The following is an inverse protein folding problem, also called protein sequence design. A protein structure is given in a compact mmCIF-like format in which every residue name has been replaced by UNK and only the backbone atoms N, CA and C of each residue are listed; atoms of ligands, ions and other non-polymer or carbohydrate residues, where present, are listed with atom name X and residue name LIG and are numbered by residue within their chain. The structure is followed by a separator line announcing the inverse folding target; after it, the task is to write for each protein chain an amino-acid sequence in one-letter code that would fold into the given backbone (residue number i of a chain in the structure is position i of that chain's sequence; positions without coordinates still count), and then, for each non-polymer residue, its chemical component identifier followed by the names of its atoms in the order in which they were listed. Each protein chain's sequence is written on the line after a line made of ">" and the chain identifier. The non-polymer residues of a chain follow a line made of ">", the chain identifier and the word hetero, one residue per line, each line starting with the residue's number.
data_IF_964535909530
#
_entry.id   IF_964535909530
#
_cell.length_a   1.000
_cell.length_b   1.000
_cell.length_c   1.000
_cell.angle_alpha   90.00
_cell.angle_beta   90.00
_cell.angle_gamma   90.00
#
_symmetry.space_group_name_H-M   'P 1'
#
loop_
_entity.id
_entity.type
_entity.pdbx_description
1 polymer ?
#
# COMPACT_ATOMS: atom_id res chain seq x y z
N UNK A 1 19.96 20.77 -52.72
CA UNK A 1 20.39 19.91 -52.39
C UNK A 1 20.12 19.21 -50.98
N UNK A 2 19.22 18.24 -51.31
CA UNK A 2 18.64 17.52 -49.77
C UNK A 2 19.62 16.54 -49.30
N UNK A 3 19.28 17.06 -47.78
CA UNK A 3 19.63 15.59 -47.27
C UNK A 3 18.49 15.82 -46.32
N UNK A 4 17.69 14.49 -46.65
CA UNK A 4 16.83 13.70 -46.13
C UNK A 4 17.48 13.44 -44.92
N UNK A 5 16.96 13.93 -43.67
CA UNK A 5 17.02 12.99 -42.39
C UNK A 5 16.07 11.54 -42.28
N UNK A 6 16.85 10.78 -42.87
CA UNK A 6 16.24 9.51 -42.60
C UNK A 6 15.78 9.55 -41.29
N UNK A 7 14.88 8.93 -41.07
CA UNK A 7 14.24 8.26 -39.42
C UNK A 7 15.06 6.78 -39.87
N UNK A 8 15.88 6.45 -39.33
CA UNK A 8 16.28 4.52 -38.71
C UNK A 8 15.52 3.76 -38.45
N UNK A 9 14.83 3.53 -39.47
CA UNK A 9 14.02 2.42 -38.69
C UNK A 9 14.41 1.60 -37.82
N UNK A 10 15.80 1.35 -37.50
CA UNK A 10 16.19 0.27 -36.06
C UNK A 10 16.37 0.99 -34.63
N UNK A 11 15.68 2.09 -34.51
CA UNK A 11 15.68 2.72 -33.16
C UNK A 11 14.59 1.92 -32.33
N UNK A 12 13.07 1.69 -33.07
CA UNK A 12 11.69 1.38 -32.04
C UNK A 12 11.99 -0.76 -31.82
N UNK A 13 13.01 -1.76 -32.51
CA UNK A 13 13.44 -2.91 -32.03
C UNK A 13 14.07 -2.80 -30.73
N UNK A 14 15.09 -1.45 -31.20
CA UNK A 14 16.37 -1.72 -29.98
C UNK A 14 15.51 -0.54 -28.87
N UNK A 15 14.27 0.17 -28.82
CA UNK A 15 14.17 0.40 -27.88
C UNK A 15 13.09 -0.83 -26.64
N UNK A 16 12.42 -1.73 -27.86
CA UNK A 16 11.40 -2.59 -27.13
C UNK A 16 12.89 -3.54 -26.68
N UNK A 17 13.72 -4.09 -27.31
CA UNK A 17 14.04 -4.92 -26.58
C UNK A 17 15.45 -4.62 -25.32
N UNK A 18 15.34 -3.38 -25.10
CA UNK A 18 15.94 -2.72 -23.79
C UNK A 18 15.98 -3.88 -22.65
N UNK A 19 16.86 -3.83 -22.13
CA UNK A 19 16.60 -4.71 -20.45
C UNK A 19 17.52 -3.14 -19.32
N UNK A 20 16.39 -3.26 -18.24
CA UNK A 20 16.51 -2.59 -16.97
C UNK A 20 16.50 -3.69 -15.91
N UNK A 21 18.01 -2.64 -15.14
CA UNK A 21 18.10 -3.43 -13.20
C UNK A 21 17.18 -2.52 -12.51
N UNK A 22 16.29 -2.76 -11.81
CA UNK A 22 15.50 -2.04 -11.33
C UNK A 22 15.78 -2.47 -9.67
N UNK A 23 15.83 -1.42 -9.04
CA UNK A 23 15.91 -1.47 -7.44
C UNK A 23 14.78 -1.78 -6.69
N UNK A 24 14.04 -2.63 -5.74
CA UNK A 24 12.89 -2.48 -5.52
C UNK A 24 13.39 -2.84 -3.92
N UNK A 25 14.02 -2.51 -3.41
CA UNK A 25 14.26 -1.87 -1.85
C UNK A 25 15.70 -2.41 -0.94
N UNK A 26 16.22 -1.93 0.02
CA UNK A 26 17.02 -2.58 0.52
C UNK A 26 17.17 -3.79 1.16
N UNK A 27 16.19 -4.65 1.38
CA UNK A 27 15.49 -5.86 1.31
C UNK A 27 15.41 -7.04 0.51
N UNK A 28 15.52 -6.49 -0.59
CA UNK A 28 14.91 -7.64 -2.46
C UNK A 28 16.72 -7.38 -3.22
N UNK A 29 17.20 -7.80 -3.72
CA UNK A 29 17.79 -8.24 -4.92
C UNK A 29 17.31 -7.01 -6.26
N UNK A 30 18.49 -6.54 -6.89
CA UNK A 30 17.89 -5.84 -8.28
C UNK A 30 17.24 -6.93 -8.76
N UNK A 31 15.73 -6.30 -9.56
CA UNK A 31 15.96 -7.27 -10.39
C UNK A 31 16.00 -7.26 -12.35
N UNK A 32 16.28 -7.69 -12.88
CA UNK A 32 16.67 -7.43 -14.74
C UNK A 32 14.79 -7.47 -15.03
N UNK A 33 14.70 -6.33 -15.67
CA UNK A 33 13.08 -6.42 -16.24
C UNK A 33 13.15 -5.77 -18.00
N UNK A 34 12.43 -6.35 -18.81
CA UNK A 34 12.53 -6.04 -20.34
C UNK A 34 11.96 -4.67 -20.54
N UNK A 35 12.23 -3.65 -21.44
CA UNK A 35 11.60 -2.07 -21.80
C UNK A 35 9.62 -2.60 -21.57
N UNK A 36 9.26 -4.00 -21.83
CA UNK A 36 8.10 -3.77 -22.67
C UNK A 36 7.46 -4.20 -21.37
N UNK A 37 8.08 -4.77 -20.10
CA UNK A 37 7.56 -4.92 -18.63
C UNK A 37 7.60 -3.62 -17.88
N UNK A 38 7.97 -2.83 -17.92
CA UNK A 38 8.39 -1.45 -17.37
C UNK A 38 7.20 -1.00 -17.21
N UNK A 39 6.25 -0.07 -16.69
CA UNK A 39 5.19 0.48 -16.53
C UNK A 39 5.31 1.96 -17.05
N UNK A 40 6.55 2.99 -16.44
CA UNK A 40 6.56 4.40 -16.72
C UNK A 40 7.64 4.67 -16.85
N UNK A 41 9.31 3.96 -17.38
CA UNK A 41 10.12 4.67 -17.78
C UNK A 41 10.69 4.88 -19.27
N UNK A 42 10.28 5.59 -19.78
CA UNK A 42 10.56 5.87 -21.17
C UNK A 42 8.76 5.56 -21.86
N UNK A 43 8.02 6.76 -21.48
CA UNK A 43 7.25 7.11 -22.67
C UNK A 43 8.04 6.67 -24.12
N UNK A 44 7.33 6.40 -24.92
CA UNK A 44 8.32 7.18 -26.38
C UNK A 44 8.39 8.63 -26.10
N UNK A 45 8.94 9.39 -25.47
CA UNK A 45 9.18 10.49 -25.77
C UNK A 45 8.85 10.88 -27.18
N UNK A 46 7.87 11.91 -27.73
CA UNK A 46 7.65 12.48 -28.86
C UNK A 46 7.21 11.50 -30.01
N UNK A 47 6.13 10.55 -29.60
CA UNK A 47 4.50 10.60 -30.58
C UNK A 47 3.61 11.09 -29.84
N UNK A 48 3.29 12.34 -30.09
CA UNK A 48 1.99 12.77 -30.00
C UNK A 48 1.24 13.09 -29.07
N UNK A 49 1.48 13.92 -27.38
CA UNK A 49 0.57 14.18 -26.49
C UNK A 49 -0.30 15.43 -27.30
N UNK A 50 0.02 15.54 -28.82
CA UNK A 50 -0.68 16.87 -29.22
C UNK A 50 -1.38 16.43 -30.69
N UNK A 51 -2.21 15.64 -30.59
CA UNK A 51 -2.80 15.71 -31.67
C UNK A 51 -4.53 16.10 -31.77
N UNK A 52 -4.35 17.87 -31.90
CA UNK A 52 -5.89 18.22 -32.54
C UNK A 52 -5.88 18.21 -33.95
N UNK A 53 -6.10 17.64 -34.34
CA UNK A 53 -6.86 17.35 -35.59
C UNK A 53 -6.52 17.79 -36.67
N UNK A 54 -6.12 17.01 -37.61
CA UNK A 54 -5.76 16.75 -39.11
C UNK A 54 -6.21 15.32 -39.54
N UNK A 55 -6.61 15.24 -40.92
CA UNK A 55 -6.61 13.77 -41.81
C UNK A 55 -5.45 12.97 -42.02
N UNK A 56 -4.59 14.39 -42.53
CA UNK A 56 -2.94 13.61 -42.69
C UNK A 56 -2.63 12.68 -41.65
N UNK A 57 -2.23 13.30 -39.92
CA UNK A 57 -2.13 12.54 -39.06
C UNK A 57 -2.43 11.36 -38.69
N UNK A 58 -3.83 10.97 -38.93
CA UNK A 58 -4.11 9.59 -38.78
C UNK A 58 -3.45 8.24 -39.43
N UNK A 59 -3.31 8.87 -40.64
CA UNK A 59 -2.67 7.72 -42.01
C UNK A 59 -1.28 7.62 -41.37
N UNK A 60 -0.63 8.38 -40.72
CA UNK A 60 1.07 8.77 -40.00
C UNK A 60 0.81 7.48 -38.95
N UNK A 61 -0.15 7.89 -38.01
CA UNK A 61 -0.52 6.90 -36.90
C UNK A 61 -0.96 5.87 -37.02
N UNK A 62 -1.85 5.24 -38.32
CA UNK A 62 -1.51 4.11 -38.50
C UNK A 62 -0.63 3.17 -39.11
N UNK A 63 0.30 3.91 -39.98
CA UNK A 63 1.33 3.72 -40.58
C UNK A 63 2.65 3.03 -39.79
N UNK A 64 2.17 4.09 -38.57
CA UNK A 64 3.34 3.45 -37.03
C UNK A 64 3.00 2.00 -36.40
N UNK A 65 1.52 2.30 -36.34
CA UNK A 65 0.77 0.77 -35.89
C UNK A 65 1.48 -0.12 -36.68
N UNK A 66 1.28 -0.09 -37.46
CA UNK A 66 1.77 -1.50 -38.40
C UNK A 66 2.82 -1.76 -38.33
N UNK A 67 4.15 -0.54 -38.40
CA UNK A 67 5.82 -0.51 -38.35
C UNK A 67 5.62 -1.48 -37.00
N UNK A 68 5.47 -0.69 -36.29
CA UNK A 68 5.34 -1.50 -34.61
C UNK A 68 4.83 -2.72 -34.22
N UNK A 69 4.32 -3.41 -35.17
CA UNK A 69 3.25 -4.40 -35.37
C UNK A 69 4.47 -5.58 -35.91
N UNK A 70 4.43 -4.98 -37.00
CA UNK A 70 5.59 -6.19 -37.76
C UNK A 70 6.97 -6.14 -37.39
N UNK A 71 7.41 -5.27 -36.54
CA UNK A 71 9.23 -5.50 -35.62
C UNK A 71 8.43 -6.56 -34.35
N UNK A 72 7.08 -6.32 -33.78
CA UNK A 72 7.12 -7.05 -32.95
C UNK A 72 6.99 -8.60 -33.22
N UNK A 73 6.16 -8.85 -34.31
CA UNK A 73 6.08 -9.95 -35.19
C UNK A 73 7.59 -11.30 -35.26
N UNK A 74 8.99 -10.45 -35.58
CA UNK A 74 9.75 -10.41 -35.59
C UNK A 74 10.49 -10.95 -33.95
N UNK A 75 10.38 -10.53 -32.83
CA UNK A 75 10.42 -11.21 -31.50
C UNK A 75 9.76 -12.05 -30.81
N UNK A 76 10.01 -12.76 -29.69
CA UNK A 76 8.89 -13.98 -29.17
C UNK A 76 8.50 -13.47 -28.32
N UNK A 77 7.48 -14.43 -27.98
CA UNK A 77 5.83 -14.19 -28.33
C UNK A 77 5.65 -13.68 -27.33
N UNK A 78 5.93 -13.79 -26.05
CA UNK A 78 6.21 -12.98 -24.70
C UNK A 78 6.37 -11.50 -24.47
N UNK A 79 7.34 -10.76 -25.78
CA UNK A 79 7.56 -9.55 -25.68
C UNK A 79 6.42 -9.31 -26.65
N UNK A 80 6.18 -10.08 -27.74
CA UNK A 80 5.41 -9.51 -28.73
C UNK A 80 3.63 -9.26 -28.36
N UNK A 81 3.14 -10.34 -27.08
CA UNK A 81 1.61 -10.10 -26.48
C UNK A 81 1.94 -9.09 -25.69
N UNK A 82 3.38 -7.86 -25.17
CA UNK A 82 2.96 -7.52 -24.51
C UNK A 82 3.31 -6.30 -25.44
N UNK A 83 3.37 -6.16 -26.61
CA UNK A 83 3.31 -4.92 -27.03
C UNK A 83 2.19 -4.73 -27.71
N UNK A 84 1.50 -5.63 -28.43
CA UNK A 84 -0.02 -5.88 -28.45
C UNK A 84 -0.93 -5.05 -27.90
N UNK A 85 -0.57 -5.95 -26.54
CA UNK A 85 -1.56 -5.08 -24.89
C UNK A 85 -0.99 -4.05 -24.82
N UNK A 86 0.08 -3.13 -25.16
CA UNK A 86 0.34 -2.00 -24.93
C UNK A 86 -0.84 -1.03 -26.54
N UNK A 87 -0.08 -1.32 -27.10
CA UNK A 87 -1.29 -1.04 -28.26
C UNK A 87 -2.87 -0.37 -27.98
N UNK A 88 -3.26 -1.64 -27.86
CA UNK A 88 -4.32 -2.19 -27.01
C UNK A 88 -5.20 -1.63 -26.42
N UNK A 89 -4.05 -1.64 -25.28
CA UNK A 89 -4.13 -0.52 -24.49
C UNK A 89 -4.11 1.05 -24.50
N UNK A 90 -3.46 1.47 -25.21
CA UNK A 90 -3.48 3.05 -25.50
C UNK A 90 -4.14 3.67 -26.49
N UNK A 91 -4.81 2.67 -27.20
CA UNK A 91 -6.00 2.50 -28.26
C UNK A 91 -7.35 2.42 -28.02
N UNK A 92 -7.44 2.10 -26.93
CA UNK A 92 -8.69 1.46 -26.29
C UNK A 92 -9.65 2.50 -26.27
N UNK A 93 -11.06 2.70 -26.55
CA UNK A 93 -11.83 4.38 -26.50
C UNK A 93 -11.85 4.69 -25.44
N UNK A 94 -12.45 3.54 -24.49
CA UNK A 94 -12.54 3.87 -23.07
C UNK A 94 -11.61 4.46 -22.15
N UNK A 95 -10.96 4.83 -23.17
CA UNK A 95 -9.18 5.45 -22.28
C UNK A 95 -9.24 7.11 -22.50
N UNK A 96 -9.92 7.60 -23.72
CA UNK A 96 -9.38 9.05 -24.61
C UNK A 96 -11.07 9.51 -24.69
N UNK A 97 -11.52 9.65 -23.52
CA UNK A 97 -12.60 10.98 -23.67
C UNK A 97 -12.13 12.13 -24.32
N UNK A 98 -13.23 12.04 -26.07
CA UNK A 98 -12.60 12.86 -26.60
C UNK A 98 -12.74 13.01 -27.89
N UNK A 99 -11.90 12.08 -28.05
CA UNK A 99 -11.39 11.08 -29.52
C UNK A 99 -11.51 10.02 -29.46
N UNK A 100 -13.03 9.31 -29.64
CA UNK A 100 -13.10 8.03 -29.31
C UNK A 100 -13.38 7.48 -30.60
N UNK A 101 -14.01 8.38 -31.92
CA UNK A 101 -13.90 7.83 -32.95
C UNK A 101 -12.61 7.47 -33.76
N UNK A 102 -11.74 8.30 -33.38
CA UNK A 102 -10.27 7.99 -34.19
C UNK A 102 -9.43 6.85 -33.12
N UNK A 103 -9.68 6.53 -31.88
CA UNK A 103 -9.28 5.30 -30.93
C UNK A 103 -10.07 4.30 -31.18
N UNK A 104 -10.98 4.53 -31.54
CA UNK A 104 -12.16 3.08 -32.25
C UNK A 104 -11.51 2.95 -33.70
N UNK A 105 -11.38 3.65 -34.69
CA UNK A 105 -10.78 3.56 -35.59
C UNK A 105 -8.86 2.81 -36.40
N UNK A 106 -7.83 3.25 -34.76
CA UNK A 106 -7.01 2.70 -34.53
C UNK A 106 -7.22 1.39 -33.97
N UNK A 107 -8.09 1.13 -33.33
CA UNK A 107 -8.48 -0.22 -32.40
C UNK A 107 -8.38 -0.98 -33.57
N UNK A 108 -9.42 -1.04 -34.60
CA UNK A 108 -9.65 -1.19 -35.67
C UNK A 108 -8.82 -2.16 -36.62
N UNK A 109 -7.95 -1.24 -37.21
CA UNK A 109 -6.78 -1.00 -37.49
C UNK A 109 -5.72 -2.00 -36.93
N UNK A 110 -5.37 -1.98 -35.73
CA UNK A 110 -4.84 -3.07 -34.93
C UNK A 110 -4.94 -4.40 -35.23
N UNK A 111 -6.54 -4.51 -35.23
CA UNK A 111 -6.94 -6.19 -35.38
C UNK A 111 -6.82 -6.48 -36.24
N UNK A 112 -6.91 -5.92 -37.41
CA UNK A 112 -7.20 -6.15 -39.16
C UNK A 112 -5.31 -6.23 -39.14
N UNK A 113 -4.56 -5.58 -38.69
CA UNK A 113 -3.01 -6.21 -38.78
C UNK A 113 -2.49 -6.96 -38.01
N UNK A 114 -3.25 -7.49 -37.15
CA UNK A 114 -2.96 -8.72 -36.37
C UNK A 114 -3.23 -9.81 -36.75
N UNK A 115 -4.61 -10.01 -37.19
CA UNK A 115 -5.20 -10.78 -38.40
C UNK A 115 -4.20 -11.01 -40.04
N UNK A 116 -4.04 -9.65 -40.35
CA UNK A 116 -2.93 -10.22 -41.66
C UNK A 116 -1.54 -10.98 -41.05
N UNK A 117 -0.69 -10.43 -40.26
CA UNK A 117 -0.21 -11.02 -39.43
C UNK A 117 0.01 -12.27 -39.08
N UNK A 118 -1.21 -13.04 -39.09
CA UNK A 118 -1.36 -14.99 -38.98
C UNK A 118 -1.54 -15.58 -37.66
N UNK A 119 -2.11 -14.45 -36.73
CA UNK A 119 -2.42 -14.96 -35.36
C UNK A 119 -3.74 -14.62 -34.88
N UNK A 120 -4.67 -15.38 -34.24
CA UNK A 120 -5.46 -14.82 -32.96
C UNK A 120 -4.90 -14.33 -31.88
N UNK A 121 -5.27 -12.85 -31.31
CA UNK A 121 -5.15 -12.47 -29.68
C UNK A 121 -6.73 -12.24 -29.37
N UNK A 122 -7.91 -12.95 -29.87
CA UNK A 122 -9.24 -12.34 -29.92
C UNK A 122 -9.50 -12.28 -28.33
N UNK A 123 -9.25 -13.81 -28.07
CA UNK A 123 -9.50 -13.80 -26.73
C UNK A 123 -8.66 -13.16 -25.07
N UNK A 124 -7.19 -12.84 -25.86
CA UNK A 124 -6.36 -11.56 -24.88
C UNK A 124 -6.81 -10.78 -25.11
N UNK A 125 -7.09 -9.90 -26.57
CA UNK A 125 -7.83 -8.55 -27.02
C UNK A 125 -9.02 -8.24 -25.92
N UNK A 126 -10.09 -8.94 -25.73
CA UNK A 126 -11.45 -9.20 -24.81
C UNK A 126 -10.79 -8.98 -23.42
N UNK A 127 -10.40 -9.61 -22.99
CA UNK A 127 -9.51 -9.74 -21.62
C UNK A 127 -9.07 -8.30 -21.02
N UNK A 128 -8.06 -7.85 -22.23
CA UNK A 128 -7.43 -6.47 -22.04
C UNK A 128 -8.35 -5.16 -22.20
N UNK A 129 -9.38 -4.74 -22.61
CA UNK A 129 -10.53 -4.64 -23.06
C UNK A 129 -11.69 -4.40 -21.94
N UNK A 130 -11.44 -5.21 -21.47
CA UNK A 130 -12.59 -5.75 -19.91
C UNK A 130 -11.94 -5.04 -18.60
N UNK A 131 -10.58 -5.44 -18.42
CA UNK A 131 -9.31 -4.70 -17.55
C UNK A 131 -9.22 -3.14 -17.83
N UNK A 132 -9.79 -2.77 -19.76
CA UNK A 132 -9.31 -1.22 -19.42
C UNK A 132 -10.30 -0.48 -18.46
N UNK A 133 -11.54 -1.51 -19.00
CA UNK A 133 -12.80 -0.43 -18.83
C UNK A 133 -13.28 -0.31 -16.85
N UNK A 134 -12.55 -1.68 -16.35
CA UNK A 134 -12.21 -1.54 -15.02
C UNK A 134 -11.12 -0.81 -14.52
N UNK A 135 -10.53 -0.23 -15.03
CA UNK A 135 -9.47 0.84 -14.71
C UNK A 135 -10.10 2.20 -14.73
N UNK A 136 -10.86 1.78 -16.12
CA UNK A 136 -11.60 3.58 -16.30
C UNK A 136 -12.69 3.58 -15.14
N UNK A 137 -13.30 2.37 -14.78
CA UNK A 137 -14.58 2.42 -13.72
C UNK A 137 -14.05 3.25 -12.59
N UNK A 138 -12.50 2.32 -11.59
CA UNK A 138 -11.83 2.68 -11.05
C UNK A 138 -11.38 4.15 -11.10
N UNK A 139 -10.55 5.06 -12.15
CA UNK A 139 -10.22 6.43 -12.30
C UNK A 139 -11.19 7.38 -12.10
N UNK A 140 -12.66 7.11 -12.44
CA UNK A 140 -14.01 7.77 -12.66
C UNK A 140 -14.15 7.53 -10.95
N UNK A 141 -14.17 6.94 -10.20
CA UNK A 141 -14.50 6.53 -8.40
C UNK A 141 -13.58 7.50 -8.17
N UNK A 142 -12.46 7.08 -8.35
CA UNK A 142 -10.93 7.81 -7.63
C UNK A 142 -11.09 9.86 -7.82
N UNK A 143 -12.19 10.11 -8.93
CA UNK A 143 -12.33 11.31 -9.42
C UNK A 143 -13.28 11.94 -8.66
N UNK A 144 -14.46 10.96 -8.31
CA UNK A 144 -15.34 11.39 -7.74
C UNK A 144 -15.35 11.16 -6.41
N UNK A 145 -14.74 10.46 -5.57
CA UNK A 145 -13.98 10.50 -4.36
C UNK A 145 -13.34 11.51 -4.00
N UNK A 146 -12.68 11.95 -5.16
CA UNK A 146 -11.66 13.33 -4.68
C UNK A 146 -12.14 14.72 -4.70
N UNK A 147 -13.25 14.77 -6.19
CA UNK A 147 -14.66 15.95 -5.54
C UNK A 147 -14.76 16.12 -4.52
N UNK A 148 -15.67 15.19 -3.98
CA UNK A 148 -16.55 14.98 -2.77
C UNK A 148 -15.52 15.76 -1.49
N UNK A 149 -14.16 14.94 -1.42
CA UNK A 149 -13.45 15.49 -0.24
C UNK A 149 -12.88 17.23 -0.71
N UNK A 150 -12.00 16.88 -1.53
CA UNK A 150 -11.22 18.03 -1.83
C UNK A 150 -11.64 19.17 -3.01
N UNK A 151 -12.93 19.24 -3.04
CA UNK A 151 -13.59 19.90 -4.39
C UNK A 151 -13.13 19.80 -5.49
N UNK A 152 -13.08 20.73 -6.52
CA UNK A 152 -12.77 20.43 -7.93
C UNK A 152 -11.30 20.01 -8.44
N UNK A 153 -10.80 19.43 -8.56
CA UNK A 153 -9.10 19.23 -9.04
C UNK A 153 -8.50 20.29 -9.70
N UNK A 154 -9.49 21.22 -10.50
CA UNK A 154 -8.72 21.75 -11.00
C UNK A 154 -8.48 23.68 -10.22
N UNK A 155 -9.88 23.74 -9.30
CA UNK A 155 -9.48 25.01 -8.62
C UNK A 155 -8.36 24.50 -7.15
N UNK A 156 -8.09 23.42 -6.78
CA UNK A 156 -7.10 23.11 -5.44
C UNK A 156 -5.67 23.34 -5.85
N UNK A 157 -5.18 24.62 -5.52
CA UNK A 157 -3.75 25.02 -6.10
C UNK A 157 -2.91 24.37 -4.49
N UNK A 158 -3.56 23.81 -3.61
CA UNK A 158 -2.56 23.34 -2.72
C UNK A 158 -2.16 22.07 -3.18
N UNK A 159 -3.16 20.83 -4.00
CA UNK A 159 -2.74 19.64 -4.02
C UNK A 159 -1.69 19.61 -5.51
N UNK A 160 -1.88 20.44 -5.74
CA UNK A 160 -0.91 20.64 -7.24
C UNK A 160 0.37 20.35 -6.59
N UNK A 161 0.56 20.90 -5.79
CA UNK A 161 2.27 20.53 -4.77
C UNK A 161 2.32 18.93 -3.88
N UNK A 162 1.50 18.35 -4.28
CA UNK A 162 1.57 16.99 -3.50
C UNK A 162 2.17 16.00 -4.53
N UNK A 163 3.32 15.33 -4.89
CA UNK A 163 3.86 14.30 -5.93
C UNK A 163 2.66 13.16 -6.05
N UNK A 164 2.25 12.87 -4.76
CA UNK A 164 1.42 11.81 -4.68
C UNK A 164 -0.19 11.86 -4.91
N UNK A 165 -1.17 11.31 -5.42
CA UNK A 165 -2.65 11.28 -5.60
C UNK A 165 -2.72 10.75 -3.73
N UNK A 166 -3.74 11.70 -3.27
CA UNK A 166 -4.37 11.16 -1.75
C UNK A 166 -4.94 9.69 -1.92
N UNK A 167 -4.36 8.89 -1.21
CA UNK A 167 -4.92 7.88 -1.01
C UNK A 167 -6.60 8.21 0.27
N UNK A 168 -7.81 6.96 -0.65
CA UNK A 168 -8.93 7.53 0.05
C UNK A 168 -9.05 6.39 1.38
N UNK A 169 -8.08 5.60 1.52
CA UNK A 169 -7.86 4.32 2.69
C UNK A 169 -8.18 5.29 3.95
N UNK A 170 -8.92 4.76 4.58
CA UNK A 170 -8.96 5.47 6.23
C UNK A 170 -8.35 4.38 6.64
N UNK A 171 -7.94 3.49 6.35
CA UNK A 171 -6.59 2.59 7.48
C UNK A 171 -5.26 2.35 6.53
N UNK A 172 -4.65 2.56 7.41
CA UNK A 172 -3.29 2.68 6.79
C UNK A 172 -2.43 1.45 7.97
N UNK A 173 -2.69 0.46 7.80
CA UNK A 173 -2.07 -0.75 8.87
C UNK A 173 -0.18 -0.93 8.31
N UNK A 174 0.56 -0.59 9.35
CA UNK A 174 1.54 -0.88 9.87
C UNK A 174 2.03 -2.33 10.11
N UNK A 175 2.10 -3.66 9.67
CA UNK A 175 2.56 -4.95 10.11
C UNK A 175 3.71 -5.16 10.45
N UNK A 176 4.76 -4.19 10.06
CA UNK A 176 6.33 -3.92 10.47
C UNK A 176 5.94 -3.41 11.74
N UNK A 177 5.57 -2.31 12.03
CA UNK A 177 5.60 -2.22 13.08
C UNK A 177 4.61 -2.56 14.60
N UNK A 178 3.60 -3.31 14.22
CA UNK A 178 2.76 -3.52 14.73
C UNK A 178 3.66 -4.65 15.38
N UNK A 179 4.31 -6.10 15.07
CA UNK A 179 5.36 -6.91 15.45
C UNK A 179 6.01 -6.29 16.21
N UNK A 180 6.57 -5.20 15.47
CA UNK A 180 7.78 -4.43 16.52
C UNK A 180 7.61 -4.34 18.10
N UNK A 181 6.15 -3.85 18.12
CA UNK A 181 5.81 -3.31 19.28
C UNK A 181 5.38 -4.25 19.84
N UNK A 182 4.86 -5.48 19.43
CA UNK A 182 4.44 -6.42 20.41
C UNK A 182 5.60 -7.78 20.78
N UNK A 183 6.55 -7.10 20.14
CA UNK A 183 7.81 -7.81 20.51
C UNK A 183 8.34 -7.61 21.84
N UNK A 184 8.31 -6.18 21.84
CA UNK A 184 8.18 -5.60 23.30
C UNK A 184 7.38 -5.61 24.51
N UNK A 185 6.08 -5.77 23.76
CA UNK A 185 5.16 -6.38 24.79
C UNK A 185 5.31 -7.86 25.60
N UNK A 186 5.78 -8.81 24.92
CA UNK A 186 6.20 -9.63 24.89
C UNK A 186 7.46 -10.24 25.94
N UNK A 187 8.45 -9.25 25.64
CA UNK A 187 9.30 -9.32 26.85
C UNK A 187 9.36 -8.42 27.67
N UNK A 188 8.48 -7.17 28.22
CA UNK A 188 7.49 -6.65 29.05
C UNK A 188 6.82 -7.53 30.00
N UNK A 189 6.27 -8.68 29.50
CA UNK A 189 5.47 -9.64 29.74
C UNK A 189 6.53 -10.57 30.62
N UNK A 190 6.85 -10.84 30.09
CA UNK A 190 8.12 -12.00 30.96
C UNK A 190 9.30 -11.51 31.80
N UNK A 191 9.09 -10.25 31.97
CA UNK A 191 10.02 -9.22 32.47
C UNK A 191 8.91 -9.01 34.19
N UNK A 192 7.70 -9.14 33.89
CA UNK A 192 7.05 -8.95 34.79
C UNK A 192 6.85 -10.62 35.48
N UNK A 193 6.96 -11.30 35.19
CA UNK A 193 6.87 -12.85 35.45
C UNK A 193 7.54 -12.91 36.17
N UNK A 194 9.30 -12.74 35.78
CA UNK A 194 10.39 -12.36 36.67
C UNK A 194 10.78 -12.27 37.66
N UNK A 195 9.66 -10.77 37.98
CA UNK A 195 9.46 -9.61 39.22
C UNK A 195 9.18 -10.37 40.31
N UNK A 196 8.03 -11.42 39.80
CA UNK A 196 7.13 -12.51 40.94
C UNK A 196 8.00 -13.53 41.38
N UNK A 197 9.02 -13.87 40.85
CA UNK A 197 9.52 -15.28 41.45
C UNK A 197 10.88 -15.02 41.91
N UNK A 198 11.42 -13.69 41.76
CA UNK A 198 12.28 -13.38 42.73
C UNK A 198 12.57 -13.31 43.70
N UNK A 199 13.68 -13.70 44.85
CA UNK A 199 13.74 -14.23 46.10
C UNK A 199 13.50 -12.72 46.71
N UNK A 200 13.53 -11.61 46.24
CA UNK A 200 13.37 -10.26 47.05
C UNK A 200 12.39 -9.88 46.06
N UNK A 201 10.59 -9.79 45.62
CA UNK A 201 10.28 -10.18 44.56
C UNK A 201 9.63 -8.23 44.93
N UNK A 202 9.47 -7.70 43.94
CA UNK A 202 8.95 -5.87 43.78
C UNK A 202 7.46 -5.84 42.91
N UNK A 203 6.12 -6.32 43.69
CA UNK A 203 5.14 -6.46 43.40
C UNK A 203 4.60 -5.25 43.14
N UNK A 204 4.91 -4.01 42.41
CA UNK A 204 4.58 -2.72 42.21
C UNK A 204 5.28 -2.82 40.69
N UNK A 205 6.86 -3.51 40.78
CA UNK A 205 7.59 -3.34 39.70
C UNK A 205 6.89 -4.22 38.24
N UNK A 206 6.39 -5.67 39.07
CA UNK A 206 6.28 -6.45 38.53
C UNK A 206 4.12 -6.02 38.26
N UNK A 207 3.60 -5.45 38.87
CA UNK A 207 2.50 -4.60 37.93
C UNK A 207 2.66 -3.69 37.14
N UNK A 208 3.95 -3.34 37.37
CA UNK A 208 4.03 -1.97 36.54
C UNK A 208 4.53 -2.25 35.06
N UNK A 209 5.05 -3.84 34.71
CA UNK A 209 5.97 -4.41 33.67
C UNK A 209 4.65 -5.22 32.70
N UNK A 210 3.58 -5.52 33.39
CA UNK A 210 2.17 -6.15 33.20
C UNK A 210 1.40 -4.61 32.63
N UNK A 211 1.78 -3.96 33.12
CA UNK A 211 0.55 -2.87 32.15
C UNK A 211 1.05 -2.02 31.30
N UNK A 212 2.28 -2.21 31.50
CA UNK A 212 3.15 -1.62 30.32
C UNK A 212 3.02 -2.48 28.99
N UNK A 213 3.66 -4.51 29.12
CA UNK A 213 3.19 -5.17 28.18
C UNK A 213 1.86 -5.49 27.55
N UNK A 214 0.71 -4.77 28.45
CA UNK A 214 -0.84 -4.83 27.87
C UNK A 214 -0.70 -3.71 27.21
N UNK A 215 -0.42 -2.40 27.23
CA UNK A 215 -0.42 -1.27 26.56
C UNK A 215 0.44 -1.47 25.41
N UNK A 216 1.52 -1.97 25.78
CA UNK A 216 1.98 -1.97 23.72
C UNK A 216 1.86 -3.26 23.28
N UNK A 217 0.67 -4.09 23.51
CA UNK A 217 0.25 -5.15 22.82
C UNK A 217 -1.10 -4.42 22.46
N UNK A 218 -1.69 -3.71 22.83
CA UNK A 218 -3.00 -2.79 22.17
C UNK A 218 -2.46 -1.69 20.79
N UNK A 219 -1.12 -1.22 21.27
CA UNK A 219 -0.72 0.00 20.66
C UNK A 219 -0.31 -1.13 19.10
N UNK A 220 0.54 -2.43 19.58
CA UNK A 220 0.72 -3.25 18.58
C UNK A 220 -0.94 -3.85 17.89
N UNK A 221 -1.60 -4.03 18.47
CA UNK A 221 -3.51 -3.82 17.54
C UNK A 221 -3.47 -2.83 16.32
N UNK A 222 -3.39 -1.60 18.07
CA UNK A 222 -3.79 -0.23 16.69
C UNK A 222 -3.18 -0.19 15.28
N UNK A 223 -1.23 -0.75 15.56
CA UNK A 223 -0.81 -0.28 13.99
C UNK A 223 -1.19 -1.58 13.18
N UNK A 224 -1.94 -2.46 13.26
CA UNK A 224 -2.46 -3.53 12.04
C UNK A 224 -3.82 -2.80 11.42
N UNK A 225 -4.20 -1.67 12.10
CA UNK A 225 -5.39 -1.05 11.80
C UNK A 225 -4.92 -0.20 11.20
N UNK A 226 -4.32 0.94 11.53
CA UNK A 226 -3.40 2.09 11.05
C UNK A 226 -2.55 2.60 12.25
N UNK A 227 -1.86 3.66 10.84
CA UNK A 227 -0.04 3.97 11.00
C UNK A 227 -0.66 5.62 11.93
N UNK A 228 -1.32 5.02 13.32
CA UNK A 228 -1.21 6.33 14.38
C UNK A 228 -0.66 6.12 15.75
N UNK A 229 0.02 7.36 15.75
CA UNK A 229 1.24 6.80 16.98
C UNK A 229 -0.16 7.82 18.21
N UNK A 230 0.00 6.92 19.16
CA UNK A 230 -1.09 7.50 20.27
C UNK A 230 0.10 7.60 21.81
N UNK A 231 0.16 8.68 22.27
CA UNK A 231 0.83 9.14 23.52
C UNK A 231 -0.07 8.82 24.26
N UNK A 232 -1.37 7.86 24.37
CA UNK A 232 -2.01 7.73 25.57
C UNK A 232 -1.37 6.54 26.29
N UNK A 233 -1.54 5.98 27.91
CA UNK A 233 -1.41 5.38 28.20
C UNK A 233 -1.89 4.40 29.15
N UNK A 234 -3.68 5.01 29.21
CA UNK A 234 -4.54 4.08 29.48
C UNK A 234 -5.23 3.01 28.62
N UNK A 235 -5.23 1.94 29.12
CA UNK A 235 -5.81 0.91 28.56
C UNK A 235 -7.05 0.63 28.04
N UNK A 236 -8.03 1.04 28.57
CA UNK A 236 -9.26 0.54 27.64
C UNK A 236 -9.48 2.34 26.82
N UNK A 237 -8.46 3.43 27.19
CA UNK A 237 -8.61 4.48 25.85
C UNK A 237 -8.01 3.63 24.49
N UNK A 238 -6.75 2.88 24.71
CA UNK A 238 -5.82 2.16 23.43
C UNK A 238 -6.62 1.04 23.40
N UNK A 239 -7.85 0.72 23.82
CA UNK A 239 -8.54 -0.38 23.00
C UNK A 239 -9.97 0.25 21.81
N UNK A 240 -9.94 1.50 21.73
CA UNK A 240 -10.63 2.26 20.94
C UNK A 240 -10.76 2.14 19.64
N UNK A 241 -11.18 1.69 18.69
CA UNK A 241 -11.13 1.40 17.38
C UNK A 241 -10.78 0.20 17.27
N UNK A 242 -10.05 -0.78 18.20
CA UNK A 242 -10.03 -2.02 17.64
C UNK A 242 -11.37 -3.20 17.83
N UNK A 243 -12.56 -2.68 18.25
CA UNK A 243 -13.66 -3.46 18.31
C UNK A 243 -13.73 -5.00 18.70
N UNK A 244 -12.69 -4.95 19.72
CA UNK A 244 -12.76 -5.94 20.24
C UNK A 244 -13.04 -5.71 21.83
N UNK A 245 -13.96 -6.38 22.13
CA UNK A 245 -15.30 -6.17 23.45
C UNK A 245 -14.60 -6.80 24.93
N UNK A 246 -14.09 -8.01 24.20
CA UNK A 246 -12.87 -8.91 25.00
C UNK A 246 -11.61 -7.82 26.04
N UNK A 247 -11.27 -7.63 24.64
CA UNK A 247 -9.57 -7.02 25.21
C UNK A 247 -10.31 -5.77 25.68
N UNK A 248 -11.18 -4.89 25.65
CA UNK A 248 -11.85 -3.65 26.37
C UNK A 248 -12.15 -4.24 27.76
N UNK A 249 -12.61 -5.28 27.72
CA UNK A 249 -12.64 -5.54 29.34
C UNK A 249 -11.53 -6.21 30.04
N UNK A 250 -11.03 -6.41 29.40
CA UNK A 250 -9.42 -7.51 30.21
C UNK A 250 -8.82 -6.10 30.75
N UNK A 251 -8.52 -4.68 29.38
CA UNK A 251 -7.90 -3.88 30.04
C UNK A 251 -9.04 -2.98 31.07
N UNK A 252 -10.00 -3.21 31.15
CA UNK A 252 -10.92 -2.71 32.12
C UNK A 252 -10.49 -3.41 33.41
N UNK A 253 -10.34 -4.22 33.53
CA UNK A 253 -9.89 -5.10 34.55
C UNK A 253 -8.86 -5.11 35.43
N UNK A 254 -7.76 -5.11 34.42
CA UNK A 254 -6.20 -4.69 34.44
C UNK A 254 -6.32 -2.82 35.40
N UNK A 255 -6.61 -2.22 34.64
CA UNK A 255 -6.50 -0.69 34.96
C UNK A 255 -7.14 -0.50 36.30
N UNK A 256 -8.37 -1.24 36.47
CA UNK A 256 -8.93 -1.15 37.90
C UNK A 256 -8.35 -1.95 39.33
N UNK A 257 -7.44 -2.73 38.39
CA UNK A 257 -6.69 -3.58 39.40
C UNK A 257 -5.68 -2.75 40.22
N UNK A 258 -5.11 -2.90 39.11
CA UNK A 258 -3.57 -1.62 39.33
C UNK A 258 -3.60 0.15 39.16
N UNK A 259 -4.26 0.47 38.86
CA UNK A 259 -4.14 1.58 38.63
C UNK A 259 -3.41 2.62 37.22
N UNK A 260 -3.64 3.45 36.78
CA UNK A 260 -2.65 4.37 35.68
C UNK A 260 -1.24 3.70 36.04
N UNK A 261 -0.27 3.63 34.85
CA UNK A 261 1.11 3.61 34.99
C UNK A 261 2.11 4.14 36.06
N UNK A 262 1.54 5.67 36.39
CA UNK A 262 2.34 6.57 37.24
C UNK A 262 2.04 6.05 39.23
N UNK A 263 1.03 5.75 39.34
CA UNK A 263 0.53 4.89 40.50
C UNK A 263 1.49 3.98 40.53
N UNK A 264 2.20 2.94 40.23
CA UNK A 264 3.13 2.17 41.00
C UNK A 264 4.01 2.64 40.63
N UNK A 265 4.82 4.00 40.05
CA UNK A 265 5.77 4.62 40.55
C UNK A 265 6.42 6.11 41.09
N UNK A 266 4.85 6.58 41.11
CA UNK A 266 5.14 7.78 42.49
C UNK A 266 4.57 7.75 43.91
N UNK A 267 4.99 8.28 44.25
CA UNK A 267 4.32 8.33 46.31
C UNK A 267 3.41 9.49 45.60
N UNK A 268 3.31 10.33 45.35
CA UNK A 268 1.98 11.36 45.52
C UNK A 268 1.28 10.43 44.79
N UNK A 269 0.90 9.75 44.28
CA UNK A 269 0.03 9.13 43.41
C UNK A 269 -1.23 8.07 44.42
N UNK A 270 -0.06 8.30 45.71
CA UNK A 270 -1.58 7.93 46.69
C UNK A 270 -1.42 8.40 48.10
N UNK A 271 -2.12 7.51 49.00
CA UNK A 271 -2.18 8.47 50.39
C UNK A 271 -1.04 8.03 51.34
N UNK A 272 -0.78 9.39 51.54
CA UNK A 272 0.60 9.35 52.80
C UNK A 272 0.71 8.75 53.90
N UNK A 273 1.69 8.04 54.54
CA UNK A 273 3.09 8.20 54.38
C UNK A 273 3.06 6.86 52.93
N UNK A 274 2.14 5.86 52.50
CA UNK A 274 2.83 4.75 51.64
C UNK A 274 3.34 5.33 50.31
N UNK A 275 3.89 4.33 49.87
CA UNK A 275 4.76 4.38 48.74
C UNK A 275 4.84 3.41 48.03
N UNK A 276 4.61 3.17 46.94
CA UNK A 276 4.16 2.33 45.76
C UNK A 276 4.39 0.32 46.06
N UNK A 277 5.68 0.77 46.75
CA UNK A 277 6.11 -0.72 47.16
C UNK A 277 5.53 -1.48 48.06
N UNK A 278 4.67 -0.66 48.81
CA UNK A 278 3.90 -0.96 50.24
C UNK A 278 2.34 -1.26 49.77
N UNK A 279 1.75 -0.86 48.48
CA UNK A 279 0.37 -0.51 48.50
C UNK A 279 0.07 -2.26 47.28
N UNK A 280 1.12 -2.47 46.66
CA UNK A 280 0.52 -4.00 45.42
C UNK A 280 1.43 -4.94 46.17
N UNK A 281 0.57 -6.31 46.05
CA UNK A 281 0.77 -7.37 46.97
C UNK A 281 0.78 -8.33 45.66
N UNK A 282 1.51 -9.65 45.81
CA UNK A 282 1.64 -10.61 45.52
C UNK A 282 0.45 -10.74 44.91
N UNK A 283 -0.65 -11.11 45.26
CA UNK A 283 -2.01 -11.75 44.51
C UNK A 283 -2.36 -10.63 43.44
N UNK A 284 -2.43 -9.43 43.58
CA UNK A 284 -2.44 -8.23 42.79
C UNK A 284 -1.53 -8.35 41.62
N UNK A 285 -0.28 -8.41 41.80
CA UNK A 285 0.70 -8.77 40.96
C UNK A 285 1.00 -10.23 39.97
N UNK A 286 0.09 -11.36 40.40
CA UNK A 286 -0.37 -12.73 39.52
C UNK A 286 -2.07 -12.32 39.13
N UNK A 287 -2.45 -11.49 39.54
CA UNK A 287 -3.81 -11.42 39.08
C UNK A 287 -3.49 -10.23 37.85
N UNK A 288 -2.41 -9.12 38.09
CA UNK A 288 -1.90 -8.40 36.77
C UNK A 288 -1.20 -9.04 35.49
N UNK A 289 -0.63 -10.15 35.99
CA UNK A 289 -0.08 -11.11 35.30
C UNK A 289 -0.75 -12.06 34.46
N UNK A 290 -1.67 -12.78 34.89
CA UNK A 290 -2.59 -13.33 34.14
C UNK A 290 -3.61 -12.53 33.33
N UNK A 291 -4.31 -11.18 33.62
CA UNK A 291 -4.86 -10.01 32.65
C UNK A 291 -4.15 -9.58 31.48
N UNK A 292 -2.89 -9.59 32.16
CA UNK A 292 -1.80 -9.43 31.07
C UNK A 292 -1.61 -9.92 29.86
N UNK A 293 -1.19 -11.14 30.26
CA UNK A 293 -1.05 -12.40 29.52
C UNK A 293 -2.47 -12.71 28.26
N UNK A 294 -3.27 -12.68 28.80
CA UNK A 294 -5.03 -13.21 28.42
C UNK A 294 -4.99 -11.48 27.64
N UNK A 295 -4.53 -10.39 27.39
CA UNK A 295 -4.16 -8.76 26.55
C UNK A 295 -3.27 -9.30 25.18
N UNK A 296 -2.20 -10.26 25.88
CA UNK A 296 -1.17 -10.57 24.70
C UNK A 296 -1.95 -11.31 23.99
N UNK A 297 -2.14 -12.62 24.45
CA UNK A 297 -2.41 -13.76 23.74
C UNK A 297 -3.79 -13.48 22.79
N UNK A 298 -4.24 -12.74 23.30
CA UNK A 298 -5.13 -11.82 22.54
C UNK A 298 -5.31 -10.95 21.19
N UNK A 299 -4.12 -10.45 21.63
CA UNK A 299 -3.47 -9.90 20.06
C UNK A 299 -3.06 -10.75 19.64
N UNK A 300 -2.09 -11.36 20.03
CA UNK A 300 -1.50 -12.21 19.19
C UNK A 300 -2.20 -13.28 18.30
N UNK A 301 -3.47 -13.62 18.81
CA UNK A 301 -4.45 -14.22 17.83
C UNK A 301 -5.08 -13.69 16.88
N UNK A 302 -4.87 -12.28 16.68
CA UNK A 302 -5.63 -11.76 16.14
C UNK A 302 -4.48 -10.71 15.21
N UNK A 303 -3.65 -10.67 14.95
CA UNK A 303 -2.33 -9.99 14.08
C UNK A 303 -2.26 -11.08 12.94
N UNK A 304 -1.96 -10.40 11.64
CA UNK A 304 -2.06 -10.77 10.44
C UNK A 304 -0.78 -11.35 10.41
#
# INVERSE_FOLDING_TARGET
>A
MDEDDIVDEDNIVDLLTKMYKINIGHDKEPVQVNSADVYKFHRLQEISDDHHSRKGEKQEVFDEISVVLEDAWRLPEEQRTQIVKRLILRWCPEKNLGDEEFCSEAFEHIKNEISRLGRSYDGYIDAWVARAREHGSHREEYRKSFSREYGSWESSSSQRRRNFPPSFCRRNPQPGEARRWFRQAEADLAAGENEIDFSRPSYEWACFKCHQAAEKALKAAQYTIHAEKTSVHNLVDNCSGLNDSELTNLASQLERLVGGSARMRYPDQMCSPKIPNEVYSVQMAQQALELSKKIVVRVEENMP
#
